data_IF_595544559719
#
_entry.id   IF_595544559719
#
_cell.length_a   1.000
_cell.length_b   1.000
_cell.length_c   1.000
_cell.angle_alpha   90.00
_cell.angle_beta   90.00
_cell.angle_gamma   90.00
#
_symmetry.space_group_name_H-M   'P 1'
#
loop_
_entity.id
_entity.type
_entity.pdbx_description
1 polymer ?
#
# COMPACT_ATOMS: atom_id res chain seq x y z
N UNK A 1 4.86 20.75 86.79
CA UNK A 1 5.53 21.88 86.65
C UNK A 1 5.33 23.18 86.40
N UNK A 2 4.66 24.26 86.69
CA UNK A 2 4.88 25.66 86.91
C UNK A 2 5.96 25.89 86.55
N UNK A 3 6.28 26.94 86.00
CA UNK A 3 5.59 28.08 85.79
C UNK A 3 5.52 29.58 84.83
N UNK A 4 4.80 30.23 84.22
CA UNK A 4 4.83 31.35 84.66
C UNK A 4 5.55 32.88 84.76
N UNK A 5 6.02 33.91 84.11
CA UNK A 5 5.29 34.98 84.21
C UNK A 5 5.86 36.05 83.31
N UNK A 6 5.03 36.77 82.51
CA UNK A 6 5.04 38.31 82.85
C UNK A 6 6.19 39.13 81.82
N UNK A 7 6.07 40.02 81.53
CA UNK A 7 5.26 41.16 80.95
C UNK A 7 5.54 41.93 80.17
N UNK A 8 4.91 42.74 78.58
CA UNK A 8 4.23 43.77 79.10
C UNK A 8 5.90 44.85 78.34
N UNK A 9 5.49 45.44 77.24
CA UNK A 9 5.45 46.89 77.41
C UNK A 9 5.20 47.41 76.07
N UNK A 10 3.76 48.17 75.85
CA UNK A 10 3.81 49.52 74.40
C UNK A 10 4.96 49.66 74.17
N UNK A 11 5.05 50.29 72.72
CA UNK A 11 5.83 51.19 72.35
C UNK A 11 4.70 51.40 70.86
N UNK A 12 4.35 53.19 70.72
CA UNK A 12 3.63 53.18 69.31
C UNK A 12 4.00 53.37 67.81
N UNK A 13 3.86 53.34 67.16
CA UNK A 13 3.52 54.14 65.80
C UNK A 13 4.19 54.57 65.08
N UNK A 14 4.66 54.10 63.69
CA UNK A 14 4.73 55.10 62.77
C UNK A 14 4.06 54.39 61.01
N UNK A 15 3.00 54.79 60.93
CA UNK A 15 2.30 54.72 59.70
C UNK A 15 3.25 54.93 58.48
N UNK A 16 3.63 53.91 57.85
CA UNK A 16 4.10 54.62 56.15
C UNK A 16 3.63 53.24 55.58
N UNK A 17 2.23 54.19 55.14
CA UNK A 17 1.55 54.15 53.65
C UNK A 17 2.94 53.30 52.39
N UNK A 18 2.91 52.53 51.86
CA UNK A 18 3.47 51.57 50.69
C UNK A 18 2.09 51.38 49.87
N UNK A 19 2.00 51.99 48.85
CA UNK A 19 1.11 52.21 47.78
C UNK A 19 2.01 51.08 46.84
N UNK A 20 1.03 49.94 47.19
CA UNK A 20 1.51 48.35 46.24
C UNK A 20 0.78 49.25 44.73
N UNK A 21 1.34 49.62 43.79
CA UNK A 21 1.12 49.46 42.33
C UNK A 21 0.85 47.95 41.89
N UNK A 22 -0.43 47.75 41.86
CA UNK A 22 -0.91 45.89 40.57
C UNK A 22 -0.87 46.60 39.44
N UNK A 23 0.87 45.99 39.33
CA UNK A 23 0.70 45.47 37.82
C UNK A 23 0.23 44.47 37.24
N UNK A 24 -0.89 44.80 36.54
CA UNK A 24 -2.08 43.63 36.07
C UNK A 24 -1.18 43.27 34.76
N UNK A 25 -0.54 42.45 35.12
CA UNK A 25 0.24 42.01 33.16
C UNK A 25 -1.70 41.33 32.78
N UNK A 26 -1.67 41.67 31.63
CA UNK A 26 -2.76 41.44 30.67
C UNK A 26 -2.23 40.23 30.38
N UNK A 27 -2.21 38.57 30.73
CA UNK A 27 -2.02 37.57 29.77
C UNK A 27 -2.86 37.02 28.62
N UNK A 28 -2.32 38.29 27.07
CA UNK A 28 -3.41 37.61 26.04
C UNK A 28 -3.08 36.33 25.73
N UNK A 29 -4.75 35.48 25.88
CA UNK A 29 -3.95 34.25 24.90
C UNK A 29 -3.85 34.24 23.85
N UNK A 30 -2.32 33.58 23.48
CA UNK A 30 -2.06 33.42 22.31
C UNK A 30 -2.85 32.17 22.03
N UNK A 31 -3.52 32.48 21.28
CA UNK A 31 -4.86 31.53 20.42
C UNK A 31 -3.66 30.75 19.67
N UNK A 32 -3.28 29.23 19.31
CA UNK A 32 -2.44 28.57 18.86
C UNK A 32 -3.42 28.74 17.36
N UNK A 33 -2.47 28.80 16.34
CA UNK A 33 -3.21 28.53 15.10
C UNK A 33 -3.89 27.10 15.45
N UNK A 34 -5.42 27.17 14.83
CA UNK A 34 -6.28 26.23 14.47
C UNK A 34 -4.97 25.69 13.34
N UNK A 35 -4.64 24.37 13.87
CA UNK A 35 -4.25 23.49 12.58
C UNK A 35 -5.13 22.64 12.19
N UNK A 36 -5.88 23.37 11.54
CA UNK A 36 -7.10 22.75 10.44
C UNK A 36 -6.36 21.27 9.74
N UNK A 37 -6.57 20.47 10.75
CA UNK A 37 -6.05 18.86 9.64
C UNK A 37 -7.17 18.92 8.31
N UNK A 38 -5.95 18.74 7.18
CA UNK A 38 -6.66 18.40 5.90
C UNK A 38 -7.59 17.46 6.33
N UNK A 39 -9.07 17.47 6.12
CA UNK A 39 -9.89 16.32 5.92
C UNK A 39 -9.52 15.30 5.02
N UNK A 40 -8.51 14.03 5.14
CA UNK A 40 -8.70 13.48 4.62
C UNK A 40 -9.79 12.71 3.35
N UNK A 41 -9.52 12.62 1.99
CA UNK A 41 -10.50 12.32 0.82
C UNK A 41 -10.52 10.81 1.72
N UNK A 42 -11.96 10.40 1.51
CA UNK A 42 -12.81 8.87 1.59
C UNK A 42 -13.45 8.77 0.43
N UNK A 43 -13.40 7.24 -0.23
CA UNK A 43 -14.69 6.93 -1.16
C UNK A 43 -14.96 5.61 -0.44
N UNK A 44 -16.42 5.42 -0.81
CA UNK A 44 -17.09 4.04 -0.09
C UNK A 44 -17.66 3.42 -0.92
N UNK A 45 -17.47 2.02 -1.59
CA UNK A 45 -17.87 1.68 -2.26
C UNK A 45 -18.13 0.06 -2.04
N UNK A 46 -19.47 -0.56 -2.93
CA UNK A 46 -19.76 -1.94 -3.08
C UNK A 46 -19.16 -2.68 -3.98
N UNK A 47 -18.35 -3.48 -3.76
CA UNK A 47 -17.66 -4.10 -4.87
C UNK A 47 -18.05 -5.75 -4.90
N UNK A 48 -18.18 -6.05 -6.35
CA UNK A 48 -18.86 -7.44 -6.75
C UNK A 48 -17.67 -7.85 -7.63
N UNK A 49 -17.47 -9.20 -7.10
CA UNK A 49 -16.81 -10.15 -7.95
C UNK A 49 -17.90 -11.26 -8.32
N UNK A 50 -17.77 -10.86 -9.83
CA UNK A 50 -19.06 -12.16 -10.30
C UNK A 50 -18.39 -13.28 -11.06
N UNK A 51 -18.18 -14.59 -11.03
CA UNK A 51 -16.94 -15.51 -11.48
C UNK A 51 -18.33 -16.78 -12.13
N UNK A 52 -18.02 -16.94 -13.36
CA UNK A 52 -18.32 -17.90 -13.86
C UNK A 52 -16.95 -18.73 -14.74
N UNK A 53 -16.33 -19.84 -13.82
CA UNK A 53 -15.31 -19.98 -14.12
C UNK A 53 -15.12 -21.12 -15.19
N UNK A 54 -14.68 -20.96 -16.54
CA UNK A 54 -14.16 -21.46 -17.47
C UNK A 54 -13.09 -22.61 -16.92
N UNK A 55 -13.59 -23.78 -16.69
CA UNK A 55 -13.33 -24.83 -16.26
C UNK A 55 -13.65 -26.26 -16.86
N UNK A 56 -12.67 -27.20 -17.75
CA UNK A 56 -13.04 -28.47 -18.27
C UNK A 56 -14.44 -28.85 -17.33
N UNK A 57 -15.30 -29.12 -18.70
CA UNK A 57 -17.07 -29.82 -17.73
C UNK A 57 -16.38 -31.12 -16.98
N UNK A 58 -15.23 -32.25 -17.17
CA UNK A 58 -14.85 -33.37 -16.76
C UNK A 58 -13.95 -32.79 -16.04
N UNK A 59 -13.38 -31.66 -15.26
CA UNK A 59 -12.76 -31.31 -13.93
C UNK A 59 -13.43 -31.95 -12.84
N UNK A 60 -13.04 -32.94 -12.15
CA UNK A 60 -13.15 -33.53 -11.10
C UNK A 60 -12.79 -32.81 -9.72
N UNK A 61 -12.15 -32.07 -9.25
CA UNK A 61 -11.38 -30.85 -8.43
C UNK A 61 -11.02 -29.72 -9.16
N UNK A 62 -11.57 -28.80 -8.94
CA UNK A 62 -11.30 -27.29 -9.41
C UNK A 62 -11.44 -26.65 -8.13
N UNK A 63 -10.67 -25.45 -8.31
CA UNK A 63 -10.13 -24.43 -6.84
C UNK A 63 -9.78 -23.26 -7.66
N UNK A 64 -10.44 -22.37 -6.60
CA UNK A 64 -10.34 -20.70 -6.82
C UNK A 64 -9.65 -19.98 -5.87
N UNK A 65 -9.05 -19.30 -6.35
CA UNK A 65 -8.61 -18.11 -5.39
C UNK A 65 -8.81 -17.02 -5.69
N UNK A 66 -9.18 -15.92 -4.83
CA UNK A 66 -9.77 -14.50 -5.40
C UNK A 66 -8.67 -13.70 -4.28
N UNK A 67 -7.84 -12.14 -4.43
CA UNK A 67 -7.32 -11.70 -3.62
C UNK A 67 -8.52 -11.05 -2.62
N UNK A 68 -8.11 -11.22 -1.02
CA UNK A 68 -9.39 -10.72 -0.34
C UNK A 68 -8.73 -9.50 0.31
N UNK A 69 -9.08 -8.39 0.49
CA UNK A 69 -8.67 -7.01 1.05
C UNK A 69 -9.32 -7.20 2.56
N UNK A 70 -8.41 -6.81 3.47
CA UNK A 70 -8.72 -6.77 4.73
C UNK A 70 -8.78 -5.25 5.16
N UNK A 71 -9.41 -5.10 5.97
CA UNK A 71 -9.32 -3.91 7.27
C UNK A 71 -7.78 -3.61 7.87
N UNK A 72 -7.69 -2.58 7.46
CA UNK A 72 -6.30 -1.87 8.15
C UNK A 72 -6.64 -0.16 8.61
N UNK A 73 -5.74 0.82 8.63
CA UNK A 73 -5.29 2.46 9.21
C UNK A 73 -6.30 2.55 8.28
N UNK A 74 -6.40 2.98 6.77
CA UNK A 74 -6.66 3.41 6.25
C UNK A 74 -7.84 2.86 5.00
N UNK A 75 -8.27 1.54 5.32
CA UNK A 75 -9.55 1.11 4.63
C UNK A 75 -10.07 0.06 5.66
N UNK A 76 -11.42 -0.07 5.35
CA UNK A 76 -13.01 -0.81 6.14
C UNK A 76 -13.12 -1.31 5.01
N UNK A 77 -13.40 -2.82 5.73
CA UNK A 77 -13.94 -3.82 4.87
C UNK A 77 -15.02 -4.45 5.70
N UNK A 78 -16.14 -4.46 5.08
CA UNK A 78 -17.34 -4.60 6.05
C UNK A 78 -18.46 -5.49 4.92
N UNK A 79 -19.54 -5.91 5.51
CA UNK A 79 -20.46 -6.38 4.78
C UNK A 79 -20.35 -7.75 3.66
N UNK A 80 -18.94 -8.69 4.02
CA UNK A 80 -18.88 -9.56 3.10
C UNK A 80 -20.11 -10.51 2.94
N UNK A 81 -20.58 -11.01 1.16
CA UNK A 81 -21.07 -11.84 1.29
C UNK A 81 -20.77 -12.66 0.18
N UNK A 82 -20.84 -14.19 0.22
CA UNK A 82 -20.29 -15.15 -0.76
C UNK A 82 -21.42 -15.84 -0.62
N UNK A 83 -21.48 -15.79 -2.62
CA UNK A 83 -22.68 -17.07 -2.71
C UNK A 83 -22.49 -17.89 -4.11
N UNK A 84 -23.16 -18.70 -4.58
CA UNK A 84 -22.60 -20.09 -5.53
C UNK A 84 -22.91 -20.91 -5.50
N UNK A 85 -22.01 -21.94 -6.36
CA UNK A 85 -22.60 -23.46 -6.36
C UNK A 85 -21.24 -24.21 -5.78
N UNK A 86 -19.84 -23.53 -5.17
CA UNK A 86 -19.02 -24.11 -4.41
C UNK A 86 -19.67 -25.48 -3.79
N UNK A 87 -18.57 -26.45 -3.07
CA UNK A 87 -18.80 -27.31 -2.50
C UNK A 87 -18.40 -26.95 -1.15
N UNK A 88 -17.52 -25.93 -0.96
CA UNK A 88 -16.92 -25.72 0.34
C UNK A 88 -16.07 -23.86 -0.50
N UNK A 89 -16.31 -23.04 0.78
CA UNK A 89 -15.09 -22.09 0.77
C UNK A 89 -14.69 -21.33 2.49
N UNK A 90 -13.72 -21.06 2.14
CA UNK A 90 -13.22 -20.31 3.01
C UNK A 90 -12.62 -19.32 2.83
N UNK A 91 -11.91 -17.93 4.08
CA UNK A 91 -10.71 -17.29 4.05
C UNK A 91 -9.71 -17.01 4.64
N UNK A 92 -8.58 -17.68 3.94
CA UNK A 92 -7.23 -18.16 4.02
C UNK A 92 -6.61 -17.49 4.21
N UNK A 93 -5.15 -17.12 4.96
CA UNK A 93 -3.99 -16.65 5.08
C UNK A 93 -2.91 -17.25 4.74
N UNK A 94 -2.45 -16.69 3.85
CA UNK A 94 -0.51 -17.31 3.33
C UNK A 94 0.01 -16.59 4.50
N UNK A 95 1.21 -17.66 4.46
CA UNK A 95 1.96 -17.85 6.01
C UNK A 95 3.19 -16.74 5.57
N UNK A 96 3.62 -16.28 4.04
CA UNK A 96 4.78 -15.42 4.18
C UNK A 96 4.71 -13.93 4.73
N UNK A 97 3.25 -13.26 4.08
CA UNK A 97 3.30 -12.30 3.92
C UNK A 97 1.96 -12.08 4.79
N UNK A 98 0.87 -12.72 5.14
CA UNK A 98 -0.22 -13.06 5.83
C UNK A 98 -1.17 -12.16 5.08
N UNK A 99 -1.37 -12.27 3.35
CA UNK A 99 -2.13 -12.04 2.54
C UNK A 99 -3.86 -12.67 2.37
N UNK A 100 -4.49 -12.40 2.47
CA UNK A 100 -5.69 -13.28 3.30
C UNK A 100 -6.46 -13.62 1.24
N UNK A 101 -6.93 -14.35 1.11
CA UNK A 101 -7.78 -15.20 -0.28
C UNK A 101 -8.98 -15.87 -0.07
N UNK A 102 -10.21 -15.61 -0.59
CA UNK A 102 -10.96 -16.59 -0.63
C UNK A 102 -10.76 -17.14 -1.24
N UNK A 103 -10.70 -18.53 -1.11
CA UNK A 103 -10.49 -19.88 -1.39
C UNK A 103 -12.31 -20.72 -1.37
N UNK A 104 -12.52 -21.26 -2.94
CA UNK A 104 -13.85 -22.22 -3.19
C UNK A 104 -13.30 -23.29 -3.84
N UNK A 105 -13.71 -23.97 -3.90
CA UNK A 105 -13.71 -25.34 -4.77
C UNK A 105 -14.95 -26.26 -4.64
N UNK A 106 -14.66 -26.71 -6.30
CA UNK A 106 -16.11 -27.69 -6.98
C UNK A 106 -15.41 -28.79 -6.32
N UNK A 107 -15.68 -30.04 -5.93
CA UNK A 107 -15.59 -31.30 -5.90
C UNK A 107 -16.55 -32.39 -6.40
N UNK A 108 -16.20 -32.89 -7.67
CA UNK A 108 -17.25 -34.08 -7.93
C UNK A 108 -18.57 -33.43 -9.03
N UNK A 109 -18.47 -32.02 -9.26
CA UNK A 109 -19.54 -31.29 -9.40
C UNK A 109 -19.68 -31.51 -10.96
N UNK A 110 -20.94 -31.57 -11.89
CA UNK A 110 -21.24 -31.29 -12.66
C UNK A 110 -21.85 -29.70 -13.41
N UNK A 111 -21.65 -29.19 -14.56
CA UNK A 111 -22.53 -27.56 -14.70
C UNK A 111 -21.31 -26.70 -14.47
N UNK A 112 -21.98 -25.54 -14.32
CA UNK A 112 -21.31 -24.13 -14.21
C UNK A 112 -20.75 -23.99 -12.91
N UNK A 113 -19.38 -23.40 -12.76
CA UNK A 113 -18.67 -23.11 -11.52
C UNK A 113 -19.02 -21.68 -11.23
N UNK A 114 -20.18 -21.60 -10.59
CA UNK A 114 -20.41 -20.09 -10.27
C UNK A 114 -20.18 -19.72 -8.66
N UNK A 115 -19.63 -18.36 -8.53
CA UNK A 115 -19.27 -17.87 -7.28
C UNK A 115 -19.71 -16.17 -7.64
N UNK A 116 -20.10 -15.49 -6.71
CA UNK A 116 -20.64 -14.05 -6.19
C UNK A 116 -19.53 -13.47 -4.58
N UNK A 117 -18.46 -12.85 -4.69
CA UNK A 117 -18.27 -12.14 -4.13
C UNK A 117 -18.32 -11.27 -3.71
N UNK A 118 -19.14 -10.30 -2.77
CA UNK A 118 -19.64 -8.82 -2.58
C UNK A 118 -18.70 -8.68 -1.20
N UNK A 119 -18.24 -7.15 -1.05
CA UNK A 119 -18.27 -6.47 0.18
C UNK A 119 -18.07 -5.07 -0.21
N UNK A 120 -18.13 -4.44 0.92
CA UNK A 120 -17.87 -2.84 1.15
C UNK A 120 -16.90 -2.89 1.42
N UNK A 121 -16.52 -1.07 1.21
CA UNK A 121 -15.45 -0.75 1.18
C UNK A 121 -15.11 0.63 1.53
N UNK A 122 -14.25 1.20 2.70
CA UNK A 122 -14.20 2.73 3.24
C UNK A 122 -12.86 2.92 2.70
N UNK A 123 -12.72 3.31 1.75
CA UNK A 123 -10.69 3.32 1.85
C UNK A 123 -10.45 5.48 1.78
N UNK A 124 -9.58 5.30 2.39
CA UNK A 124 -9.13 6.81 2.84
C UNK A 124 -8.14 7.17 2.06
N UNK A 125 -7.85 8.12 1.83
CA UNK A 125 -6.36 9.09 1.40
C UNK A 125 -5.32 8.62 2.28
N UNK A 126 -3.95 7.97 2.03
CA UNK A 126 -3.41 7.90 2.77
C UNK A 126 -1.65 8.83 2.58
N UNK A 127 -1.64 9.76 3.85
CA UNK A 127 -1.14 10.47 3.54
C UNK A 127 0.43 10.18 4.86
N UNK A 128 1.45 10.24 3.83
CA UNK A 128 2.97 9.79 5.03
C UNK A 128 4.19 10.56 4.84
N UNK A 129 4.01 12.26 4.53
CA UNK A 129 4.87 12.92 4.78
C UNK A 129 5.77 13.35 5.27
N UNK A 130 5.43 13.70 7.18
CA UNK A 130 5.98 14.20 8.02
C UNK A 130 7.05 13.05 8.49
N UNK A 131 7.64 12.73 7.53
CA UNK A 131 9.28 12.01 8.05
C UNK A 131 10.06 12.56 8.80
N UNK A 132 10.77 12.24 9.48
CA UNK A 132 11.76 12.67 10.35
C UNK A 132 13.12 13.21 9.55
N UNK A 133 14.00 14.41 9.60
CA UNK A 133 14.81 14.49 9.25
C UNK A 133 16.07 13.43 9.63
N UNK A 134 16.38 13.28 10.38
CA UNK A 134 17.19 12.49 11.64
C UNK A 134 16.55 11.48 11.37
N UNK A 135 16.71 9.85 10.97
CA UNK A 135 16.54 8.53 11.17
C UNK A 135 17.45 8.13 12.28
N UNK A 136 16.24 7.38 12.74
CA UNK A 136 16.45 6.78 14.43
C UNK A 136 17.61 5.20 13.28
N UNK A 137 18.28 4.34 14.32
CA UNK A 137 18.63 3.46 14.47
C UNK A 137 17.62 2.32 13.69
N UNK A 138 17.96 1.25 13.03
CA UNK A 138 17.27 0.32 12.88
C UNK A 138 17.66 -1.19 12.89
N UNK A 139 17.29 -2.06 13.15
CA UNK A 139 17.75 -3.52 12.98
C UNK A 139 17.28 -4.08 11.80
N UNK A 140 18.30 -4.40 10.81
CA UNK A 140 17.90 -5.04 9.11
C UNK A 140 17.72 -6.12 9.38
N UNK A 141 17.56 -7.37 10.46
CA UNK A 141 17.30 -8.10 10.96
C UNK A 141 15.83 -8.99 10.70
N UNK A 142 14.81 -7.18 11.35
CA UNK A 142 13.61 -7.10 11.37
C UNK A 142 13.10 -7.26 9.86
N UNK A 143 13.98 -6.62 8.98
CA UNK A 143 13.35 -6.59 7.63
C UNK A 143 13.59 -7.37 6.63
N UNK A 144 13.91 -8.58 6.72
CA UNK A 144 14.17 -9.60 5.86
C UNK A 144 13.33 -9.72 4.93
N UNK A 145 12.16 -9.68 4.88
CA UNK A 145 11.49 -9.74 3.77
C UNK A 145 11.31 -8.69 2.84
N UNK A 146 11.39 -7.65 3.15
CA UNK A 146 11.89 -6.22 2.56
C UNK A 146 12.87 -5.72 1.94
N UNK A 147 13.86 -6.47 1.94
CA UNK A 147 15.33 -6.62 1.94
C UNK A 147 15.88 -7.65 1.14
N UNK A 148 15.41 -8.62 0.93
CA UNK A 148 15.56 -10.06 0.30
C UNK A 148 14.68 -9.78 -1.06
N UNK A 149 15.82 -10.87 -2.26
CA UNK A 149 15.98 -10.80 -3.50
C UNK A 149 14.32 -11.23 -3.82
N UNK A 150 14.22 -11.84 -5.01
CA UNK A 150 12.58 -12.12 -5.29
C UNK A 150 13.33 -12.70 -6.69
N UNK A 151 12.43 -14.04 -7.01
CA UNK A 151 12.84 -14.87 -8.48
C UNK A 151 12.76 -13.90 -9.24
N UNK A 152 12.32 -12.70 -9.51
CA UNK A 152 12.39 -11.46 -10.74
C UNK A 152 13.42 -10.49 -10.30
N UNK A 153 14.06 -10.05 -9.21
CA UNK A 153 14.85 -9.26 -8.93
C UNK A 153 15.98 -10.27 -7.76
N UNK A 154 17.28 -10.19 -8.45
CA UNK A 154 18.07 -10.65 -7.51
C UNK A 154 19.23 -9.84 -6.64
N UNK A 155 18.39 -8.40 -6.80
CA UNK A 155 19.16 -7.44 -5.91
C UNK A 155 20.80 -7.40 -5.98
N UNK A 156 21.56 -8.02 -7.39
CA UNK A 156 22.90 -8.07 -7.80
C UNK A 156 23.39 -7.22 -8.59
N UNK A 157 24.62 -7.24 -9.36
CA UNK A 157 24.93 -7.06 -11.02
C UNK A 157 24.44 -5.64 -10.60
N UNK A 158 23.63 -5.65 -11.71
CA UNK A 158 23.18 -4.29 -12.58
C UNK A 158 22.53 -3.45 -11.89
N UNK A 159 21.64 -4.20 -11.00
CA UNK A 159 20.25 -3.76 -10.10
C UNK A 159 21.01 -2.80 -8.78
N UNK A 160 22.50 -3.23 -8.32
CA UNK A 160 22.87 -3.32 -7.30
C UNK A 160 23.99 -1.95 -7.92
N UNK A 161 24.44 -2.17 -8.33
CA UNK A 161 25.49 -0.80 -9.44
C UNK A 161 24.57 -0.12 -9.92
N UNK A 162 23.37 -0.03 -10.01
CA UNK A 162 22.58 0.99 -10.97
C UNK A 162 22.15 1.61 -9.20
N UNK A 163 21.84 0.78 -7.99
CA UNK A 163 21.50 1.43 -7.18
C UNK A 163 22.17 2.10 -6.37
N UNK A 164 23.94 1.31 -6.06
CA UNK A 164 24.63 2.45 -5.53
C UNK A 164 25.06 3.81 -6.42
N UNK A 165 25.09 3.76 -8.03
CA UNK A 165 25.03 5.07 -8.67
C UNK A 165 24.21 6.04 -8.21
N UNK A 166 22.71 5.41 -7.87
CA UNK A 166 21.80 6.48 -8.17
C UNK A 166 21.53 7.51 -6.26
N UNK A 167 21.97 5.93 -6.00
CA UNK A 167 22.30 6.80 -3.61
C UNK A 167 23.41 7.01 -3.92
N UNK A 168 24.77 7.27 -4.71
CA UNK A 168 25.92 7.80 -3.86
C UNK A 168 25.55 9.19 -3.25
N UNK A 169 26.14 9.54 -2.17
CA UNK A 169 26.13 10.59 -1.53
C UNK A 169 24.92 10.38 -0.62
N UNK A 170 24.04 9.48 0.00
CA UNK A 170 22.43 9.53 0.29
C UNK A 170 23.18 8.82 1.22
N UNK A 171 22.69 9.11 2.63
CA UNK A 171 23.27 9.09 4.40
C UNK A 171 21.78 8.11 4.66
N UNK A 172 20.71 8.61 4.60
CA UNK A 172 19.53 8.26 4.91
C UNK A 172 18.41 7.28 4.15
N UNK A 173 17.56 6.63 4.18
CA UNK A 173 16.61 6.04 3.85
C UNK A 173 15.28 6.74 2.71
N UNK A 174 15.32 8.14 3.60
CA UNK A 174 14.50 9.04 2.94
C UNK A 174 15.34 9.46 1.72
N UNK A 175 16.54 9.97 1.97
CA UNK A 175 17.27 10.50 0.67
C UNK A 175 17.69 9.07 -0.45
N UNK A 176 17.83 8.41 0.10
CA UNK A 176 17.98 6.92 -1.12
C UNK A 176 16.90 6.63 -1.63
N UNK A 177 15.23 6.34 -1.20
CA UNK A 177 14.35 6.41 -1.12
C UNK A 177 13.64 7.92 -2.66
N UNK A 178 13.93 8.78 -1.84
CA UNK A 178 13.45 9.99 -2.80
C UNK A 178 14.51 9.80 -3.97
N UNK A 179 15.84 9.84 -3.83
CA UNK A 179 16.87 9.63 -5.31
C UNK A 179 15.98 8.27 -6.50
N UNK A 180 15.78 7.25 -5.92
CA UNK A 180 15.30 6.43 -6.66
C UNK A 180 13.89 6.50 -6.84
N UNK A 181 13.26 7.08 -6.32
CA UNK A 181 12.11 7.58 -6.93
C UNK A 181 11.92 8.33 -7.90
N UNK A 182 12.76 10.00 -7.69
CA UNK A 182 13.07 10.18 -8.56
C UNK A 182 13.69 9.88 -9.90
N UNK A 183 15.15 9.35 -10.05
CA UNK A 183 14.76 8.42 -10.84
C UNK A 183 14.19 7.81 -11.43
N UNK A 184 13.44 7.08 -11.08
CA UNK A 184 12.23 6.39 -12.11
C UNK A 184 11.88 7.01 -12.33
N UNK A 185 10.95 8.13 -11.92
CA UNK A 185 9.70 9.10 -12.78
C UNK A 185 10.64 9.39 -13.46
N UNK A 186 12.26 9.74 -13.77
CA UNK A 186 12.80 10.36 -14.84
C UNK A 186 13.04 9.73 -16.19
N UNK A 187 13.08 8.14 -15.99
CA UNK A 187 14.06 7.47 -16.97
C UNK A 187 13.43 6.45 -17.55
N UNK A 188 12.26 6.00 -16.24
CA UNK A 188 10.79 4.94 -16.67
C UNK A 188 10.07 5.22 -17.51
N UNK A 189 9.39 4.79 -18.55
CA UNK A 189 8.41 5.34 -19.17
C UNK A 189 7.03 4.46 -19.06
N UNK A 190 5.70 4.88 -18.96
CA UNK A 190 4.27 3.94 -18.93
C UNK A 190 4.87 3.31 -20.44
N UNK A 191 5.09 2.03 -20.68
CA UNK A 191 4.28 1.49 -22.02
C UNK A 191 3.06 0.90 -22.05
N UNK A 192 1.81 1.18 -22.97
CA UNK A 192 0.13 1.13 -23.48
C UNK A 192 0.47 -0.34 -23.61
N UNK A 193 1.47 -0.93 -24.25
CA UNK A 193 1.04 -2.46 -24.62
C UNK A 193 1.85 -3.27 -24.05
N UNK A 194 2.53 -3.05 -22.86
CA UNK A 194 2.66 -3.74 -21.67
C UNK A 194 1.12 -4.31 -21.34
N UNK A 195 1.30 -5.94 -21.33
CA UNK A 195 0.10 -7.06 -20.53
C UNK A 195 -0.55 -6.89 -19.02
N UNK A 196 -1.33 -6.49 -19.01
CA UNK A 196 -2.51 -6.33 -17.26
C UNK A 196 -1.31 -4.86 -16.58
N UNK A 197 -1.16 -5.32 -15.40
CA UNK A 197 0.24 -4.36 -14.64
C UNK A 197 1.44 -4.64 -15.18
N UNK A 198 1.80 -5.68 -15.79
CA UNK A 198 3.62 -6.09 -15.95
C UNK A 198 3.91 -7.27 -15.20
N UNK A 199 5.02 -7.85 -15.51
CA UNK A 199 5.72 -9.07 -14.59
C UNK A 199 6.57 -8.69 -13.59
N UNK A 200 7.07 -7.53 -13.84
CA UNK A 200 7.86 -7.04 -13.27
C UNK A 200 9.72 -7.87 -13.03
N UNK A 201 10.10 -8.35 -14.37
CA UNK A 201 11.40 -8.80 -14.57
C UNK A 201 12.26 -7.38 -14.17
N UNK A 202 12.60 -7.17 -13.42
CA UNK A 202 13.48 -6.32 -13.31
C UNK A 202 15.10 -5.97 -13.99
N UNK A 203 15.50 -7.38 -14.24
CA UNK A 203 16.77 -7.49 -15.03
C UNK A 203 16.75 -6.51 -16.87
N UNK A 204 15.63 -7.54 -16.79
CA UNK A 204 15.12 -6.30 -18.56
C UNK A 204 14.73 -5.08 -18.43
N UNK A 205 13.73 -4.96 -17.21
CA UNK A 205 13.48 -3.55 -17.57
C UNK A 205 14.62 -2.17 -16.93
N UNK A 206 15.50 -2.61 -16.15
CA UNK A 206 16.34 -2.01 -16.19
C UNK A 206 17.62 -1.10 -17.56
N UNK A 207 16.94 -2.07 -18.61
CA UNK A 207 17.40 -1.76 -20.11
C UNK A 207 16.93 -1.58 -20.43
N UNK A 208 15.44 -1.44 -20.50
CA UNK A 208 14.02 -1.77 -21.33
C UNK A 208 13.13 -0.38 -20.73
N UNK A 209 13.28 0.02 -19.68
CA UNK A 209 12.63 1.40 -19.37
C UNK A 209 11.45 1.24 -19.23
N UNK A 210 10.73 0.62 -19.84
CA UNK A 210 9.44 0.38 -20.46
C UNK A 210 8.63 -0.71 -19.64
N UNK A 211 7.17 0.08 -19.07
CA UNK A 211 6.48 -1.15 -18.42
C UNK A 211 5.05 -0.34 -17.86
N UNK A 212 4.40 -1.23 -17.45
CA UNK A 212 3.03 -0.38 -16.31
C UNK A 212 3.63 -0.80 -15.09
N UNK A 213 2.61 -0.36 -13.98
CA UNK A 213 2.65 -0.15 -12.60
C UNK A 213 3.48 -1.32 -11.84
N UNK A 214 3.21 -2.70 -11.97
CA UNK A 214 3.70 -4.02 -11.45
C UNK A 214 5.15 -3.67 -12.22
N UNK A 215 5.74 -3.10 -13.49
CA UNK A 215 6.73 -3.32 -13.79
C UNK A 215 7.95 -2.16 -13.34
N UNK A 216 7.31 -0.79 -13.41
CA UNK A 216 7.64 0.41 -13.02
C UNK A 216 8.27 0.45 -11.46
N UNK A 217 7.30 -0.13 -10.42
CA UNK A 217 7.41 -0.46 -9.31
C UNK A 217 7.98 -1.34 -8.71
N UNK A 218 8.61 -2.76 -9.49
CA UNK A 218 9.32 -4.06 -8.59
C UNK A 218 10.97 -2.85 -9.16
N UNK A 219 11.14 -2.27 -9.95
CA UNK A 219 12.16 -1.36 -10.35
C UNK A 219 12.40 -0.87 -9.22
N UNK A 220 11.56 0.44 -8.41
CA UNK A 220 11.45 1.03 -7.14
C UNK A 220 12.36 0.11 -6.14
N UNK A 221 11.11 -1.15 -5.94
CA UNK A 221 11.60 -1.75 -4.79
C UNK A 221 12.57 -2.66 -4.89
N UNK A 222 13.23 -3.17 -6.26
CA UNK A 222 14.70 -3.56 -5.95
C UNK A 222 15.65 -2.70 -5.97
N UNK A 223 15.65 -1.35 -6.69
CA UNK A 223 16.68 -0.43 -6.39
C UNK A 223 16.80 -0.20 -4.84
N UNK A 224 15.75 0.45 -4.46
CA UNK A 224 15.47 0.54 -2.75
C UNK A 224 15.97 -0.81 -2.31
N UNK A 225 16.00 -2.15 -2.53
CA UNK A 225 16.28 -2.82 -1.44
C UNK A 225 17.73 -2.85 -1.60
N UNK A 226 18.28 -2.82 -2.58
CA UNK A 226 19.69 -3.30 -2.93
C UNK A 226 20.55 -1.89 -2.78
N UNK A 227 20.33 -0.86 -2.20
CA UNK A 227 20.57 0.36 -1.87
C UNK A 227 20.14 0.05 0.21
N UNK A 228 20.02 -0.81 0.79
CA UNK A 228 19.67 -1.33 1.59
C UNK A 228 18.36 -0.47 2.16
N UNK A 229 17.36 0.17 1.56
CA UNK A 229 16.34 0.66 2.29
C UNK A 229 15.07 -0.50 2.57
N UNK A 230 14.90 -1.08 3.46
CA UNK A 230 13.30 -2.11 3.50
C UNK A 230 12.20 -1.32 2.63
N UNK A 231 11.65 -2.01 1.06
CA UNK A 231 10.91 -1.65 0.20
C UNK A 231 10.39 -2.98 0.09
N UNK A 232 8.30 -2.53 -0.09
CA UNK A 232 7.79 -3.43 -0.51
C UNK A 232 6.39 -3.20 -1.38
N UNK A 233 5.93 -3.92 -2.40
CA UNK A 233 4.99 -3.67 -3.09
C UNK A 233 3.76 -3.80 -2.63
N UNK A 234 2.45 -2.88 -2.50
CA UNK A 234 1.34 -3.21 -2.11
C UNK A 234 0.53 -3.21 -3.54
N UNK A 235 -0.22 -4.76 -4.06
CA UNK A 235 -1.29 -5.05 -4.54
C UNK A 235 -2.47 -4.66 -4.11
N UNK A 236 -3.19 -4.10 -5.03
CA UNK A 236 -4.37 -3.33 -5.19
C UNK A 236 -5.33 -3.55 -6.45
N UNK A 237 -6.48 -3.45 -6.16
CA UNK A 237 -7.23 -2.50 -7.40
C UNK A 237 -7.93 -1.55 -6.98
N UNK A 238 -8.10 -0.44 -8.48
CA UNK A 238 -8.63 1.11 -8.28
C UNK A 238 -10.07 1.07 -8.28
N UNK A 239 -10.74 1.81 -7.44
CA UNK A 239 -12.01 2.23 -8.11
C UNK A 239 -11.52 3.03 -9.05
N UNK A 240 -12.46 3.00 -10.49
CA UNK A 240 -12.74 3.87 -11.59
C UNK A 240 -13.36 5.31 -10.88
N UNK A 241 -13.31 6.50 -11.86
CA UNK A 241 -14.15 7.55 -11.91
C UNK A 241 -15.54 7.28 -11.98
N UNK A 242 -16.43 7.74 -11.36
CA UNK A 242 -17.59 7.74 -11.22
C UNK A 242 -18.87 6.61 -10.54
N UNK A 243 -20.24 6.70 -10.19
CA UNK A 243 -20.35 6.19 -9.24
C UNK A 243 -21.19 4.62 -9.55
N UNK A 244 -20.72 4.17 -10.38
CA UNK A 244 -20.70 2.47 -11.13
C UNK A 244 -19.93 2.21 -12.24
N UNK A 245 -19.42 1.13 -12.18
CA UNK A 245 -18.69 0.43 -13.27
C UNK A 245 -18.16 -0.71 -13.40
N UNK A 246 -17.51 -1.06 -14.63
CA UNK A 246 -16.48 -2.23 -14.69
C UNK A 246 -15.06 -1.94 -14.09
N UNK A 247 -14.35 -2.78 -13.34
CA UNK A 247 -13.09 -2.44 -12.69
C UNK A 247 -12.65 -4.19 -13.37
N UNK A 248 -12.68 -4.61 -13.68
CA UNK A 248 -12.08 -5.96 -14.21
C UNK A 248 -10.89 -5.85 -14.00
N UNK A 249 -10.18 -4.74 -15.13
CA UNK A 249 -9.19 -4.51 -15.50
C UNK A 249 -8.31 -3.06 -14.92
N UNK A 250 -9.32 -2.95 -13.73
CA UNK A 250 -8.40 -1.60 -12.96
C UNK A 250 -7.66 -2.30 -11.53
N UNK A 251 -6.55 -3.44 -11.49
CA UNK A 251 -5.36 -3.46 -11.01
C UNK A 251 -4.45 -2.54 -11.02
N UNK A 252 -3.94 -2.18 -9.82
CA UNK A 252 -2.85 -1.20 -9.68
C UNK A 252 -2.03 -1.62 -8.12
N UNK A 253 -0.68 -1.70 -8.40
CA UNK A 253 0.19 -1.44 -7.18
C UNK A 253 0.69 -0.29 -6.74
N UNK A 254 1.47 0.40 -5.43
CA UNK A 254 1.83 1.07 -5.58
C UNK A 254 2.98 0.71 -4.37
N UNK A 255 4.18 1.33 -4.16
CA UNK A 255 5.18 0.86 -3.03
C UNK A 255 5.04 1.77 -1.60
N UNK A 256 5.94 1.03 -0.55
CA UNK A 256 6.44 1.66 0.46
C UNK A 256 7.75 1.38 0.88
N UNK A 257 8.21 2.51 1.15
CA UNK A 257 9.64 2.00 1.76
C UNK A 257 9.63 2.43 3.46
N UNK A 258 10.32 2.14 3.93
CA UNK A 258 10.65 2.28 5.09
C UNK A 258 11.26 3.30 5.85
N UNK A 259 10.95 4.18 6.78
CA UNK A 259 11.84 5.64 7.64
C UNK A 259 12.06 4.88 9.20
N UNK A 260 13.18 4.83 9.30
CA UNK A 260 13.42 4.49 10.59
C UNK A 260 12.67 5.40 11.45
N UNK A 261 12.11 5.25 12.27
CA UNK A 261 11.49 5.75 13.42
C UNK A 261 9.72 6.37 13.23
N UNK A 262 9.47 6.46 12.13
CA UNK A 262 7.90 6.81 11.33
C UNK A 262 7.61 5.56 11.11
N UNK A 263 8.01 4.58 10.39
CA UNK A 263 6.97 3.67 9.36
C UNK A 263 7.28 3.35 8.29
N UNK A 264 6.36 2.75 7.45
CA UNK A 264 5.61 2.73 6.02
C UNK A 264 5.87 4.57 5.19
N UNK A 265 5.94 4.53 4.58
CA UNK A 265 6.00 5.30 3.54
C UNK A 265 5.52 5.43 1.98
N UNK A 266 4.64 5.76 1.73
CA UNK A 266 3.89 5.47 0.64
C UNK A 266 4.38 6.21 -0.69
N UNK A 267 4.86 5.77 -1.68
CA UNK A 267 4.89 5.92 -3.23
C UNK A 267 4.38 5.48 -4.44
N UNK A 268 4.24 6.51 -5.03
CA UNK A 268 4.07 5.80 -6.44
C UNK A 268 4.42 6.52 -7.91
N UNK A 269 5.72 5.57 -8.05
CA UNK A 269 5.73 6.83 -9.55
C UNK A 269 5.04 5.99 -10.43
N UNK A 270 4.77 4.77 -10.68
CA UNK A 270 4.03 5.13 -12.11
C UNK A 270 2.73 5.28 -12.74
N UNK A 271 2.05 6.39 -10.84
CA UNK A 271 0.96 6.96 -11.15
C UNK A 271 1.60 8.97 -11.94
N UNK A 272 2.30 9.22 -11.87
CA UNK A 272 3.15 10.00 -12.17
C UNK A 272 3.71 9.82 -13.40
N UNK A 273 4.14 8.80 -13.73
CA UNK A 273 4.36 8.33 -15.54
C UNK A 273 3.14 8.21 -15.93
N UNK A 274 2.25 7.72 -15.35
CA UNK A 274 0.58 7.87 -16.35
C UNK A 274 0.05 8.67 -16.52
N UNK A 275 0.10 9.55 -15.40
CA UNK A 275 -0.22 10.70 -15.87
C UNK A 275 0.26 12.29 -17.15
N UNK A 276 1.55 11.58 -16.84
CA UNK A 276 2.36 12.19 -18.32
C UNK A 276 1.59 11.77 -19.74
N UNK A 277 1.65 10.11 -19.48
CA UNK A 277 1.24 9.77 -20.77
C UNK A 277 -0.07 10.20 -21.50
N UNK A 278 -1.19 10.11 -20.31
CA UNK A 278 -2.41 9.88 -20.64
C UNK A 278 -2.68 11.22 -20.76
N UNK A 279 -2.28 12.09 -19.90
CA UNK A 279 -2.52 14.10 -19.83
C UNK A 279 -1.81 14.70 -20.86
N UNK A 280 -1.13 13.72 -21.79
CA UNK A 280 0.41 14.17 -22.85
C UNK A 280 0.91 15.53 -22.24
N UNK A 281 1.19 15.66 -20.70
CA UNK A 281 2.30 16.86 -20.13
C UNK A 281 3.79 16.43 -20.04
N UNK A 282 4.70 17.46 -20.16
CA UNK A 282 5.91 17.26 -19.44
C UNK A 282 6.18 16.85 -17.80
N UNK A 283 7.60 16.50 -17.84
CA UNK A 283 7.92 16.19 -16.02
C UNK A 283 7.93 17.11 -15.55
N UNK A 284 8.11 18.53 -16.26
CA UNK A 284 7.67 19.84 -15.57
C UNK A 284 6.21 19.84 -15.33
N UNK A 285 5.63 19.67 -15.52
CA UNK A 285 4.00 19.73 -15.50
C UNK A 285 3.39 18.82 -14.55
N UNK A 286 4.32 18.18 -14.59
CA UNK A 286 4.05 16.68 -13.73
C UNK A 286 4.59 16.74 -12.21
N UNK A 287 5.07 18.29 -12.02
CA UNK A 287 5.42 18.30 -10.31
C UNK A 287 4.59 18.18 -8.95
N UNK A 288 3.79 18.64 -9.34
CA UNK A 288 2.30 18.64 -8.05
C UNK A 288 2.44 17.05 -8.22
N UNK A 289 2.74 16.46 -9.13
CA UNK A 289 1.80 15.18 -9.12
C UNK A 289 2.72 14.17 -8.55
N UNK A 290 4.12 14.12 -8.75
CA UNK A 290 5.93 13.84 -8.43
C UNK A 290 5.69 14.26 -6.87
N UNK A 291 5.42 15.55 -6.59
CA UNK A 291 5.68 15.49 -5.04
C UNK A 291 3.95 14.97 -4.00
N UNK A 292 3.23 14.57 -4.61
CA UNK A 292 1.76 14.11 -4.43
C UNK A 292 2.54 12.43 -4.13
N UNK A 293 2.59 11.67 -4.76
CA UNK A 293 2.83 10.59 -4.84
C UNK A 293 4.33 10.55 -4.42
N UNK A 294 5.15 11.38 -3.90
CA UNK A 294 6.39 10.48 -2.56
C UNK A 294 5.73 11.26 -1.36
N UNK A 295 4.87 9.94 -0.41
CA UNK A 295 4.46 10.28 0.62
C UNK A 295 2.79 10.42 0.42
N UNK A 296 1.78 10.19 -0.50
CA UNK A 296 0.40 10.16 -0.85
C UNK A 296 -0.05 9.18 -1.62
N UNK A 297 -1.06 8.44 -1.82
CA UNK A 297 -1.72 7.86 -2.33
C UNK A 297 -3.50 7.69 -1.87
N UNK A 298 -4.09 7.97 -3.26
CA UNK A 298 -5.67 8.93 -3.12
C UNK A 298 -6.67 7.46 -2.52
N UNK A 299 -7.30 8.13 -2.38
CA UNK A 299 -8.70 6.84 -1.20
C UNK A 299 -9.18 6.02 -2.70
N UNK A 300 -9.15 5.95 -3.96
CA UNK A 300 -9.66 5.03 -4.83
C UNK A 300 -8.82 3.76 -5.00
N UNK A 301 -8.10 3.31 -3.96
CA UNK A 301 -7.00 1.97 -3.79
C UNK A 301 -7.19 1.68 -3.33
N UNK A 302 -7.85 0.01 -3.45
CA UNK A 302 -8.27 -1.07 -2.24
C UNK A 302 -7.02 -1.67 -2.54
N UNK A 303 -6.02 -1.60 -1.12
CA UNK A 303 -5.35 -2.97 -0.62
C UNK A 303 -5.91 -4.32 -0.66
N UNK A 304 -4.90 -5.16 -1.77
CA UNK A 304 -5.70 -6.71 -1.35
C UNK A 304 -4.22 -7.40 -0.94
N UNK A 305 -2.86 -7.46 -0.70
CA UNK A 305 -1.78 -7.87 -0.17
C UNK A 305 -0.67 -7.42 -0.91
N UNK A 306 0.73 -8.18 -0.24
CA UNK A 306 1.73 -7.53 -0.74
C UNK A 306 2.77 -8.74 -1.18
N UNK A 307 4.02 -8.35 -1.10
CA UNK A 307 5.07 -9.60 -1.35
C UNK A 307 4.73 -10.60 -3.03
N UNK A 308 6.17 -10.99 -3.13
CA UNK A 308 6.16 -11.90 -4.20
C UNK A 308 6.53 -13.48 -4.43
N UNK A 309 6.82 -14.04 -4.85
CA UNK A 309 6.81 -15.63 -5.00
C UNK A 309 5.96 -16.50 -4.13
N UNK A 310 4.80 -16.35 -4.05
CA UNK A 310 3.60 -16.39 -2.87
C UNK A 310 2.94 -17.81 -3.30
N UNK A 311 2.77 -18.06 -2.09
CA UNK A 311 2.12 -19.78 -2.01
C UNK A 311 1.32 -20.07 -1.26
N UNK A 312 -0.07 -19.78 -1.91
CA UNK A 312 -1.38 -19.56 -1.28
C UNK A 312 -1.69 -20.29 -0.31
N UNK A 313 -2.73 -20.45 0.42
CA UNK A 313 -3.40 -20.77 1.49
C UNK A 313 -4.91 -21.56 0.91
N UNK A 314 -5.45 -22.68 0.48
CA UNK A 314 -4.54 -23.85 0.72
C UNK A 314 -3.75 -23.93 -0.26
N UNK A 315 -2.47 -24.72 -0.37
CA UNK A 315 -1.47 -24.61 -1.62
C UNK A 315 -2.14 -24.36 -3.10
N UNK A 316 -1.36 -23.71 -3.66
CA UNK A 316 -1.82 -24.05 -5.14
C UNK A 316 -0.55 -25.47 -5.78
N UNK A 317 -0.87 -25.78 -6.69
CA UNK A 317 -0.15 -26.93 -7.07
C UNK A 317 1.15 -26.63 -8.05
N UNK A 318 0.98 -25.44 -8.70
CA UNK A 318 1.26 -24.57 -9.45
C UNK A 318 2.62 -24.26 -9.12
N UNK A 319 4.15 -23.41 -9.42
CA UNK A 319 4.96 -22.36 -8.62
C UNK A 319 4.38 -21.53 -8.27
N UNK A 320 4.99 -20.96 -6.95
CA UNK A 320 4.58 -19.88 -6.19
C UNK A 320 4.21 -19.20 -7.01
N UNK A 321 3.14 -18.03 -6.58
CA UNK A 321 2.86 -16.78 -7.88
C UNK A 321 3.78 -15.72 -8.01
N UNK A 322 3.55 -14.86 -8.94
CA UNK A 322 4.60 -13.49 -8.85
C UNK A 322 4.34 -12.47 -8.31
N UNK A 323 3.30 -12.56 -7.92
CA UNK A 323 2.08 -11.71 -7.25
C UNK A 323 0.71 -12.11 -6.95
N UNK A 324 0.01 -11.66 -6.20
CA UNK A 324 -1.48 -12.08 -6.11
C UNK A 324 -2.54 -10.88 -5.93
N UNK A 325 -3.03 -10.12 -7.06
CA UNK A 325 -3.68 -9.23 -7.17
C UNK A 325 -4.71 -9.42 -8.12
N UNK A 326 -4.82 -10.76 -9.31
CA UNK A 326 -5.67 -11.33 -9.70
C UNK A 326 -5.97 -12.79 -9.57
N UNK A 327 -7.10 -12.92 -9.80
CA UNK A 327 -8.00 -14.15 -9.15
C UNK A 327 -6.98 -15.11 -9.99
N UNK A 328 -6.66 -16.85 -9.33
CA UNK A 328 -6.03 -18.10 -9.75
C UNK A 328 -7.23 -18.97 -9.53
N UNK A 329 -6.90 -19.41 -10.43
CA UNK A 329 -8.03 -20.96 -10.38
C UNK A 329 -6.68 -22.50 -11.32
N UNK A 330 -7.52 -23.59 -10.33
CA UNK A 330 -6.77 -24.96 -10.97
C UNK A 330 -7.90 -25.55 -11.49
N UNK A 331 -7.62 -26.58 -12.35
CA UNK A 331 -8.55 -28.32 -12.70
C UNK A 331 -7.47 -29.44 -12.04
N UNK A 332 -8.34 -30.34 -11.27
CA UNK A 332 -7.52 -31.70 -11.27
C UNK A 332 -5.55 -31.44 -11.06
N UNK A 333 -5.25 -30.22 -9.93
CA UNK A 333 -3.58 -29.74 -9.92
C UNK A 333 -2.98 -28.79 -11.02
N UNK A 334 -3.51 -28.42 -12.02
CA UNK A 334 -3.56 -27.71 -13.43
C UNK A 334 -4.07 -26.22 -13.33
N UNK A 335 -3.26 -25.35 -13.36
CA UNK A 335 -3.25 -23.86 -13.34
C UNK A 335 -4.55 -23.78 -14.78
N UNK A 336 -5.19 -22.83 -14.62
CA UNK A 336 -6.59 -22.95 -15.78
C UNK A 336 -5.86 -21.08 -16.55
N UNK A 337 -5.18 -20.42 -15.37
CA UNK A 337 -4.50 -19.18 -16.00
C UNK A 337 -3.90 -19.57 -17.16
N UNK A 338 -4.18 -18.66 -18.85
CA UNK A 338 -3.15 -18.65 -19.28
C UNK A 338 -1.84 -18.12 -19.08
N UNK A 339 -2.03 -16.98 -18.16
CA UNK A 339 -1.34 -15.53 -17.77
C UNK A 339 -1.55 -15.87 -16.41
N UNK A 340 -0.26 -14.72 -15.81
CA UNK A 340 -0.27 -14.29 -14.23
C UNK A 340 -1.99 -12.91 -13.87
N UNK A 341 -2.77 -12.73 -15.37
CA UNK A 341 -3.69 -11.82 -14.59
C UNK A 341 -4.94 -13.05 -14.89
N UNK A 342 -4.84 -14.05 -15.58
CA UNK A 342 -6.04 -14.93 -15.56
C UNK A 342 -7.52 -14.38 -16.27
N UNK A 343 -7.28 -13.22 -16.95
CA UNK A 343 -8.55 -12.91 -18.03
C UNK A 343 -9.50 -14.01 -18.42
N UNK A 344 -8.70 -15.19 -18.96
CA UNK A 344 -9.71 -16.27 -19.14
C UNK A 344 -10.48 -17.38 -18.57
N UNK A 345 -10.22 -16.47 -16.82
CA UNK A 345 -11.08 -17.47 -16.53
C UNK A 345 -12.74 -17.03 -16.22
N UNK A 346 -12.88 -16.33 -17.04
CA UNK A 346 -14.96 -15.93 -16.78
C UNK A 346 -15.26 -15.00 -15.47
N UNK A 347 -14.89 -14.49 -15.23
CA UNK A 347 -14.79 -13.41 -13.84
C UNK A 347 -14.77 -11.77 -14.59
N UNK A 348 -15.88 -10.88 -13.81
CA UNK A 348 -16.10 -9.79 -13.85
C UNK A 348 -15.47 -9.33 -12.59
N UNK A 349 -15.34 -7.92 -12.21
CA UNK A 349 -15.15 -7.35 -10.76
C UNK A 349 -16.14 -5.88 -11.10
N UNK A 350 -17.11 -5.65 -10.23
CA UNK A 350 -17.96 -4.07 -10.91
C UNK A 350 -17.90 -3.45 -9.55
N UNK A 351 -18.16 -2.12 -8.93
CA UNK A 351 -18.28 -1.16 -8.22
C UNK A 351 -19.98 -0.47 -8.00
N UNK A 352 -19.69 0.02 -6.95
CA UNK A 352 -21.03 0.66 -6.96
C UNK A 352 -20.71 1.70 -5.68
N UNK A 353 -20.96 2.86 -5.90
CA UNK A 353 -20.65 3.95 -4.71
C UNK A 353 -21.34 4.10 -3.69
N UNK A 354 -21.30 4.17 -2.75
CA UNK A 354 -22.36 4.14 -1.46
C UNK A 354 -22.38 5.79 -0.97
#
# INVERSE_FOLDING_TARGET
>A
MQRRYRSGQFLRVFSRFWLFSLLIFAFSPITAPDVQSAQLKERRAEVTYSVNLNAPAEAKHVRLWIPYPMSDENQEISDVVVAGNSTAWGVYKEGAFGNAALYAEWKNTKGPRTLTYTFKVLRRERVTRDTPDVELPFSKSEFRKELAPTRLADLKGPEKELAEKITAGKNTNRERAFAIYDWTVENMFRDPNAKGCGIGDVDTLIRTLGGKCGDIHSVYTALARASGVPAREVFGIRLPSGREGDMTKAQHCWEEWYSPGYGWVVVDPADVRKAILEKKITLEQAKPLREYYFGAVDESRIAVGTGRDLVLNPPQAGEPLNYFMYPYAEADGKALNEDLYGFNLGYTIRFREL
#
